data_IF_709350545908
#
_entry.id   IF_709350545908
#
_cell.length_a   1.000
_cell.length_b   1.000
_cell.length_c   1.000
_cell.angle_alpha   90.00
_cell.angle_beta   90.00
_cell.angle_gamma   90.00
#
_symmetry.space_group_name_H-M   'P 1'
#
loop_
_entity.id
_entity.type
_entity.pdbx_description
1 polymer ?
#
# COMPACT_ATOMS: atom_id res chain seq x y z
N UNK A 1 -15.21 -18.37 -10.58
CA UNK A 1 -14.86 -18.00 -12.15
C UNK A 1 -16.27 -17.29 -12.49
N UNK A 2 -16.42 -15.85 -11.91
CA UNK A 2 -17.58 -14.93 -12.85
C UNK A 2 -16.96 -13.80 -12.65
N UNK A 3 -16.41 -13.92 -14.59
CA UNK A 3 -16.22 -12.84 -14.82
C UNK A 3 -17.27 -12.26 -15.59
N UNK A 4 -17.35 -11.53 -15.03
CA UNK A 4 -19.63 -10.70 -15.25
C UNK A 4 -18.15 -9.21 -15.57
N UNK A 5 -18.77 -9.34 -17.36
CA UNK A 5 -18.10 -7.92 -17.60
C UNK A 5 -19.02 -6.78 -17.23
N UNK A 6 -19.77 -6.40 -16.24
CA UNK A 6 -20.45 -4.97 -15.77
C UNK A 6 -19.46 -4.10 -15.76
N UNK A 7 -19.52 -3.00 -16.70
CA UNK A 7 -19.11 -1.62 -16.16
C UNK A 7 -18.53 -1.31 -14.33
N UNK A 8 -17.65 -1.75 -13.60
CA UNK A 8 -17.85 -1.37 -12.48
C UNK A 8 -17.97 0.27 -12.18
N UNK A 9 -18.68 1.08 -11.77
CA UNK A 9 -18.86 2.11 -12.10
C UNK A 9 -18.07 2.77 -10.29
N UNK A 10 -17.44 3.35 -10.11
CA UNK A 10 -16.88 4.39 -9.39
C UNK A 10 -17.20 3.30 -8.26
N UNK A 11 -15.43 2.52 -7.43
CA UNK A 11 -15.85 1.97 -5.99
C UNK A 11 -14.71 3.00 -4.99
N UNK A 12 -15.31 3.03 -3.99
CA UNK A 12 -15.00 4.39 -3.19
C UNK A 12 -13.68 3.05 -1.83
N UNK A 13 -12.66 3.11 -1.74
CA UNK A 13 -12.08 2.83 -0.68
C UNK A 13 -11.71 3.44 0.31
N UNK A 14 -12.69 3.30 1.45
CA UNK A 14 -12.30 3.71 3.02
C UNK A 14 -11.09 2.71 4.01
N UNK A 15 -10.50 3.68 4.86
CA UNK A 15 -9.64 3.08 5.62
C UNK A 15 -9.80 3.54 7.24
N UNK A 16 -9.94 2.62 7.89
CA UNK A 16 -10.62 2.87 9.39
C UNK A 16 -9.50 2.44 9.97
N UNK A 17 -9.56 3.83 11.13
CA UNK A 17 -8.57 3.64 12.01
C UNK A 17 -8.53 3.24 13.37
N UNK A 18 -8.01 2.05 13.82
CA UNK A 18 -7.76 1.90 15.73
C UNK A 18 -8.18 3.48 16.07
N UNK A 19 -9.07 3.56 16.79
CA UNK A 19 -8.90 4.66 17.93
C UNK A 19 -7.08 5.04 18.79
N UNK A 20 -6.51 4.05 19.17
CA UNK A 20 -5.85 3.69 19.76
C UNK A 20 -4.56 3.82 18.92
N UNK A 21 -4.42 3.50 17.77
CA UNK A 21 -2.88 3.82 16.75
C UNK A 21 -3.11 4.64 15.75
N UNK A 22 -4.12 5.07 15.77
CA UNK A 22 -4.75 5.83 14.33
C UNK A 22 -3.95 5.41 12.65
N UNK A 23 -4.39 5.86 11.71
CA UNK A 23 -4.32 5.84 10.30
C UNK A 23 -2.84 5.65 10.05
N UNK A 24 -2.50 4.67 9.24
CA UNK A 24 -1.18 4.57 8.63
C UNK A 24 -0.49 5.46 7.78
N UNK A 25 0.56 6.15 7.71
CA UNK A 25 0.99 7.01 6.94
C UNK A 25 2.22 7.01 6.30
N UNK A 26 2.86 8.05 5.44
CA UNK A 26 4.26 7.96 5.23
C UNK A 26 4.46 6.67 4.40
N UNK A 27 5.85 6.66 4.42
CA UNK A 27 6.30 5.48 3.16
C UNK A 27 6.50 4.24 3.92
N UNK A 28 6.90 4.32 5.07
CA UNK A 28 7.07 2.66 6.03
C UNK A 28 5.92 1.95 5.67
N UNK A 29 4.38 2.10 5.51
CA UNK A 29 3.54 1.13 5.45
C UNK A 29 3.25 0.70 4.15
N UNK A 30 3.81 1.57 3.15
CA UNK A 30 3.80 1.49 1.87
C UNK A 30 4.98 0.51 1.43
N UNK A 31 5.93 0.89 1.92
CA UNK A 31 7.59 -0.31 1.43
C UNK A 31 6.94 -1.70 2.33
N UNK A 32 5.96 -1.72 3.71
CA UNK A 32 5.71 -2.94 4.16
C UNK A 32 4.78 -3.60 3.18
N UNK A 33 3.63 -3.24 2.54
CA UNK A 33 2.63 -3.46 2.17
C UNK A 33 3.20 -4.45 0.75
N UNK A 34 4.29 -3.62 0.34
CA UNK A 34 4.29 -4.10 -1.13
C UNK A 34 5.41 -5.43 -0.91
N UNK A 35 6.19 -5.37 0.30
CA UNK A 35 7.17 -6.46 1.04
C UNK A 35 5.88 -7.34 1.29
N UNK A 36 4.98 -7.54 2.04
CA UNK A 36 4.18 -8.53 2.53
C UNK A 36 3.56 -8.98 1.02
N UNK A 37 2.75 -8.14 0.48
CA UNK A 37 2.39 -8.52 -1.33
C UNK A 37 3.82 -9.52 -2.18
N UNK A 38 4.60 -9.26 -2.15
CA UNK A 38 5.71 -9.90 -2.76
C UNK A 38 5.97 -11.10 -1.95
N UNK A 39 6.20 -11.04 -0.76
CA UNK A 39 6.78 -12.42 -0.02
C UNK A 39 5.61 -13.32 0.26
N UNK A 40 4.20 -12.91 0.25
CA UNK A 40 3.22 -13.90 -0.32
C UNK A 40 2.86 -14.47 -1.36
N UNK A 41 3.35 -13.89 -2.38
CA UNK A 41 3.52 -14.25 -4.41
C UNK A 41 4.51 -15.25 -4.29
N UNK A 42 5.56 -15.02 -4.02
CA UNK A 42 6.82 -15.78 -3.88
C UNK A 42 6.52 -17.00 -3.13
N UNK A 43 6.00 -17.06 -1.78
CA UNK A 43 6.23 -17.86 -1.11
C UNK A 43 4.83 -18.97 -0.77
N UNK A 44 3.82 -18.46 -1.41
CA UNK A 44 2.51 -18.83 -1.70
C UNK A 44 2.11 -19.13 -0.70
N UNK A 45 2.34 -18.12 0.42
CA UNK A 45 1.56 -18.69 1.91
C UNK A 45 0.88 -17.46 2.51
N UNK A 46 -0.30 -17.43 3.32
CA UNK A 46 -0.28 -16.22 4.15
C UNK A 46 0.53 -16.05 5.34
N UNK A 47 1.27 -17.24 5.77
CA UNK A 47 2.15 -16.84 6.93
C UNK A 47 3.50 -16.69 6.69
N UNK A 48 4.20 -15.23 6.94
CA UNK A 48 5.15 -14.99 6.76
C UNK A 48 6.35 -14.36 8.05
N UNK A 49 7.32 -14.35 7.43
CA UNK A 49 8.28 -14.83 8.21
C UNK A 49 8.82 -13.40 8.31
N UNK A 50 9.26 -11.95 9.06
CA UNK A 50 9.32 -10.73 9.08
C UNK A 50 11.10 -10.98 8.75
N UNK A 51 11.47 -11.87 8.83
CA UNK A 51 13.45 -12.38 9.20
C UNK A 51 13.53 -12.86 10.61
N UNK A 52 15.14 -12.57 10.61
CA UNK A 52 15.96 -13.59 12.08
C UNK A 52 15.32 -12.36 13.16
N UNK A 53 15.78 -10.84 12.56
CA UNK A 53 15.57 -10.27 13.33
C UNK A 53 15.21 -8.66 12.86
N UNK A 54 14.44 -7.58 13.70
CA UNK A 54 14.17 -6.18 13.07
C UNK A 54 15.05 -5.67 12.30
N UNK A 55 16.32 -5.83 12.58
CA UNK A 55 17.42 -5.33 11.79
C UNK A 55 17.57 -5.85 10.08
N UNK A 56 17.11 -7.25 10.15
CA UNK A 56 17.10 -7.42 8.73
C UNK A 56 15.70 -7.43 8.31
N UNK A 57 14.65 -7.59 8.87
CA UNK A 57 13.60 -7.09 8.40
C UNK A 57 14.02 -5.37 7.33
N UNK A 58 14.10 -4.56 8.45
CA UNK A 58 14.32 -3.19 8.01
C UNK A 58 15.41 -3.04 6.85
N UNK A 59 16.28 -3.83 7.27
CA UNK A 59 17.42 -3.69 5.84
C UNK A 59 16.63 -4.26 4.70
N UNK A 60 15.88 -5.49 5.10
CA UNK A 60 14.71 -5.97 3.23
C UNK A 60 13.87 -4.43 2.97
N UNK A 61 13.34 -3.50 4.07
CA UNK A 61 12.86 -2.40 3.00
C UNK A 61 13.60 -1.22 2.75
N UNK A 62 14.93 -1.34 2.74
CA UNK A 62 16.38 -0.56 2.51
C UNK A 62 15.97 0.75 3.64
N UNK A 63 15.59 0.17 4.92
CA UNK A 63 15.83 1.29 5.69
C UNK A 63 16.49 1.01 6.74
N UNK A 64 17.88 1.97 7.37
CA UNK A 64 19.09 1.86 8.09
C UNK A 64 18.40 2.24 9.75
N UNK A 65 18.68 1.18 10.59
CA UNK A 65 17.98 1.01 11.67
C UNK A 65 18.66 1.89 12.80
N UNK A 66 17.82 3.08 13.37
CA UNK A 66 18.12 4.04 13.98
C UNK A 66 17.46 4.28 15.41
N UNK A 67 17.88 4.21 16.71
CA UNK A 67 17.23 4.19 18.00
C UNK A 67 16.54 5.68 18.20
N UNK A 68 16.23 5.73 19.48
CA UNK A 68 15.61 6.76 20.27
C UNK A 68 14.55 7.24 19.61
N UNK A 69 13.85 8.45 19.97
CA UNK A 69 11.87 8.75 20.10
C UNK A 69 11.68 9.19 18.44
N UNK A 70 12.55 9.83 18.17
CA UNK A 70 12.74 9.84 16.25
C UNK A 70 13.09 8.63 15.35
N UNK A 71 14.01 7.72 15.89
CA UNK A 71 14.53 6.52 15.13
C UNK A 71 13.39 5.88 13.90
N UNK A 72 14.18 5.26 13.41
CA UNK A 72 13.98 3.99 12.08
C UNK A 72 13.10 3.09 12.64
N UNK A 73 13.27 2.78 13.77
CA UNK A 73 12.96 1.46 14.69
C UNK A 73 11.68 2.08 15.37
N UNK A 74 11.38 2.99 15.90
CA UNK A 74 10.55 3.74 16.43
C UNK A 74 9.07 3.88 15.29
N UNK A 75 9.67 4.47 14.32
CA UNK A 75 9.21 4.65 13.28
C UNK A 75 8.01 3.05 12.51
N UNK A 76 9.43 2.56 12.34
CA UNK A 76 8.50 0.90 12.13
C UNK A 76 7.43 0.57 13.09
N UNK A 77 8.09 0.48 14.30
CA UNK A 77 6.92 0.12 15.47
C UNK A 77 5.49 0.35 14.97
N UNK A 78 5.58 2.28 15.30
CA UNK A 78 4.37 2.81 15.35
C UNK A 78 3.65 2.52 13.77
N UNK A 79 4.24 2.55 13.01
CA UNK A 79 3.32 2.13 11.18
C UNK A 79 2.79 0.74 11.12
N UNK A 80 3.68 -0.44 11.64
CA UNK A 80 3.27 -1.48 11.67
C UNK A 80 2.14 -1.50 12.67
N UNK A 81 2.04 -1.15 13.73
CA UNK A 81 0.95 -1.03 14.53
C UNK A 81 -0.60 -0.56 14.12
N UNK A 82 -0.26 0.20 13.38
CA UNK A 82 -1.29 1.23 12.81
C UNK A 82 -1.60 0.38 11.72
N UNK A 83 -0.91 -0.47 10.53
CA UNK A 83 -1.27 -0.84 9.30
C UNK A 83 -1.74 -2.04 10.04
N UNK A 84 -1.51 -2.81 10.64
CA UNK A 84 -2.11 -4.31 10.93
C UNK A 84 -3.31 -4.63 12.13
N UNK A 85 -3.21 -3.06 12.68
CA UNK A 85 -4.71 -2.97 13.32
C UNK A 85 -6.31 -1.72 12.43
N UNK A 86 -5.60 -1.46 11.28
CA UNK A 86 -6.83 -0.30 10.32
C UNK A 86 -7.57 -1.73 9.36
N UNK A 87 -8.71 -1.46 9.35
CA UNK A 87 -9.89 -1.94 9.04
C UNK A 87 -9.92 -0.95 7.40
N UNK A 88 -10.56 -2.00 6.40
CA UNK A 88 -10.29 -1.55 5.44
C UNK A 88 -11.98 -1.69 4.93
N UNK A 89 -12.71 -0.84 4.09
CA UNK A 89 -13.73 -1.55 3.29
C UNK A 89 -13.44 -0.57 2.10
N UNK A 90 -13.86 -1.58 1.34
CA UNK A 90 -14.56 -1.24 -0.27
C UNK A 90 -15.86 -1.19 -0.76
N UNK A 91 -15.96 -0.33 -1.30
CA UNK A 91 -17.70 -0.63 -1.44
C UNK A 91 -17.67 -0.34 -3.46
N UNK A 92 -18.36 -0.76 -3.91
CA UNK A 92 -18.72 -0.90 -5.09
C UNK A 92 -20.08 -0.76 -5.41
N UNK A 93 -19.90 0.63 -6.88
CA UNK A 93 -21.51 0.15 -7.48
C UNK A 93 -21.27 0.31 -8.67
N UNK A 94 -22.56 -0.66 -8.83
CA UNK A 94 -22.89 -0.83 -10.76
C UNK A 94 -24.23 -1.02 -10.64
N UNK A 95 -24.34 -0.40 -12.01
CA UNK A 95 -26.09 -0.34 -12.09
C UNK A 95 -25.83 -1.96 -13.65
N UNK A 96 -27.67 -2.29 -13.15
CA UNK A 96 -27.86 -3.46 -14.10
C UNK A 96 -28.18 -3.16 -15.99
N UNK A 97 -28.36 -4.02 -16.93
CA UNK A 97 -28.88 -3.54 -17.82
C UNK A 97 -30.26 -2.47 -17.79
N UNK A 98 -30.94 -2.63 -16.63
CA UNK A 98 -32.66 -1.58 -16.53
C UNK A 98 -32.54 -0.55 -15.40
N UNK A 99 -30.85 -0.59 -15.26
CA UNK A 99 -30.75 0.79 -14.98
C UNK A 99 -31.01 1.15 -13.23
N UNK A 100 -30.98 -0.04 -12.58
CA UNK A 100 -30.88 -0.77 -11.24
C UNK A 100 -29.52 -0.32 -10.31
N UNK A 101 -29.36 -0.23 -9.24
CA UNK A 101 -28.28 -0.04 -8.76
C UNK A 101 -28.11 -1.05 -7.55
N UNK A 102 -27.09 -1.54 -7.42
CA UNK A 102 -26.67 -2.68 -6.80
C UNK A 102 -25.59 -1.85 -6.16
N UNK A 103 -25.35 -2.11 -4.92
CA UNK A 103 -24.13 -1.41 -4.18
C UNK A 103 -23.44 -2.80 -2.96
N UNK A 104 -22.20 -3.33 -3.61
CA UNK A 104 -21.59 -4.17 -3.14
C UNK A 104 -20.43 -3.95 -2.52
N UNK A 105 -20.42 -4.42 -0.66
CA UNK A 105 -19.59 -3.91 0.37
C UNK A 105 -18.63 -5.29 0.14
N UNK A 106 -17.31 -4.49 0.57
CA UNK A 106 -16.46 -5.82 0.99
C UNK A 106 -15.68 -5.54 1.87
N UNK A 107 -15.49 -5.75 3.30
CA UNK A 107 -14.75 -5.54 4.14
C UNK A 107 -13.13 -6.54 4.60
N UNK A 108 -12.25 -5.94 4.50
CA UNK A 108 -10.99 -6.73 5.17
C UNK A 108 -10.04 -6.16 5.87
N UNK A 109 -9.39 -6.72 6.69
CA UNK A 109 -8.50 -6.45 7.20
C UNK A 109 -7.21 -6.95 6.75
N UNK A 110 -5.55 -6.70 6.67
CA UNK A 110 -4.19 -6.90 6.44
C UNK A 110 -3.87 -7.94 6.78
N UNK A 111 -3.81 -8.14 8.25
CA UNK A 111 -3.41 -9.32 8.73
C UNK A 111 -4.35 -9.70 10.10
N UNK A 112 -4.86 -11.27 9.87
CA UNK A 112 -5.68 -11.73 11.23
C UNK A 112 -4.72 -12.10 12.29
N UNK A 113 -3.27 -11.82 12.25
CA UNK A 113 -2.71 -11.30 13.66
C UNK A 113 -1.18 -11.17 12.94
N UNK A 114 -0.75 -10.76 14.00
CA UNK A 114 0.59 -10.01 13.70
C UNK A 114 1.65 -10.16 14.82
N UNK A 115 2.55 -11.08 15.22
CA UNK A 115 3.94 -11.20 16.28
C UNK A 115 4.77 -10.48 16.08
N UNK A 116 4.92 -9.07 16.97
CA UNK A 116 6.07 -8.52 16.23
C UNK A 116 6.93 -8.24 17.38
N UNK A 117 8.23 -8.66 17.49
CA UNK A 117 9.29 -8.88 18.37
C UNK A 117 9.87 -7.57 17.84
N UNK A 118 10.06 -6.64 18.89
CA UNK A 118 10.91 -5.77 18.86
C UNK A 118 12.45 -5.39 19.82
N UNK A 119 12.05 -6.26 20.94
CA UNK A 119 13.63 -6.00 21.66
C UNK A 119 14.38 -7.42 21.18
N UNK A 120 15.95 -7.59 21.10
CA UNK A 120 16.09 -8.44 21.11
C UNK A 120 16.55 -8.39 22.51
N UNK A 121 16.80 -8.96 23.63
CA UNK A 121 16.83 -9.56 25.11
C UNK A 121 18.18 -9.50 25.06
N UNK A 122 18.72 -10.73 23.77
CA UNK A 122 19.92 -11.07 23.54
C UNK A 122 20.31 -11.61 22.52
N UNK A 123 21.23 -11.64 21.64
CA UNK A 123 22.15 -11.94 20.62
C UNK A 123 21.39 -13.87 20.26
N UNK A 124 21.71 -14.53 21.72
CA UNK A 124 21.51 -15.93 21.78
C UNK A 124 19.50 -16.00 21.87
N UNK A 125 18.85 -15.01 22.02
CA UNK A 125 16.88 -15.26 22.14
C UNK A 125 16.46 -14.87 20.66
N UNK A 126 17.37 -14.02 20.05
CA UNK A 126 17.18 -13.55 19.02
C UNK A 126 16.84 -14.88 17.47
N UNK A 127 17.22 -16.14 18.28
CA UNK A 127 17.06 -16.83 17.54
C UNK A 127 15.79 -17.72 17.56
N UNK A 128 15.40 -17.75 18.69
CA UNK A 128 14.09 -18.62 19.10
C UNK A 128 12.57 -17.75 18.90
N UNK A 129 12.48 -16.65 18.65
CA UNK A 129 11.08 -15.82 18.14
C UNK A 129 11.28 -14.93 17.02
N UNK A 130 10.78 -15.54 15.97
CA UNK A 130 10.71 -15.23 14.38
C UNK A 130 9.51 -14.13 14.77
N UNK A 131 9.76 -13.16 14.43
CA UNK A 131 8.36 -11.93 14.29
C UNK A 131 7.50 -12.45 13.09
N UNK A 132 6.31 -13.02 13.12
CA UNK A 132 5.27 -13.37 12.03
C UNK A 132 3.89 -12.56 11.75
N UNK A 133 3.60 -12.82 10.68
CA UNK A 133 2.44 -12.02 10.19
C UNK A 133 1.55 -12.94 9.49
N UNK A 134 0.61 -13.27 9.52
CA UNK A 134 -0.59 -14.31 9.45
C UNK A 134 -1.70 -13.19 8.55
N UNK A 135 -1.51 -12.85 6.73
CA UNK A 135 -2.09 -11.92 6.24
C UNK A 135 -3.52 -12.58 6.34
N UNK A 136 -4.47 -11.96 6.09
CA UNK A 136 -6.01 -11.99 5.74
C UNK A 136 -6.55 -13.03 4.90
N UNK A 137 -7.19 -14.51 4.95
CA UNK A 137 -8.01 -14.92 3.93
C UNK A 137 -7.99 -14.17 2.85
N UNK A 138 -8.88 -12.81 3.17
CA UNK A 138 -9.46 -11.86 1.64
C UNK A 138 -8.11 -11.09 1.16
N UNK A 139 -7.55 -10.08 2.15
CA UNK A 139 -6.41 -9.72 1.77
C UNK A 139 -5.52 -10.38 0.71
N UNK A 140 -4.75 -11.76 1.44
CA UNK A 140 -3.94 -12.79 0.59
C UNK A 140 -4.39 -12.80 -0.54
N UNK A 141 -5.95 -13.86 -0.56
CA UNK A 141 -6.52 -13.96 -1.62
C UNK A 141 -6.47 -12.73 -3.28
N UNK A 142 -6.79 -11.83 -2.50
CA UNK A 142 -6.80 -9.83 -3.69
C UNK A 142 -5.41 -10.21 -3.92
N UNK A 143 -4.10 -10.25 -3.35
CA UNK A 143 -2.69 -10.19 -3.86
C UNK A 143 -2.34 -11.19 -4.59
N UNK A 144 -2.49 -12.07 -4.04
CA UNK A 144 -2.45 -13.69 -5.04
C UNK A 144 -3.07 -13.82 -6.28
N UNK A 145 -4.41 -13.02 -6.84
CA UNK A 145 -4.68 -13.29 -7.62
C UNK A 145 -5.18 -11.93 -8.78
N UNK A 146 -4.48 -10.84 -8.48
CA UNK A 146 -4.57 -9.46 -9.00
C UNK A 146 -3.13 -8.66 -8.42
N UNK A 147 -1.94 -9.85 -8.74
CA UNK A 147 -0.76 -9.36 -8.27
C UNK A 147 -0.62 -7.47 -9.40
N UNK A 148 0.17 -6.75 -8.21
CA UNK A 148 0.44 -5.93 -9.10
C UNK A 148 2.34 -6.13 -9.53
N UNK A 149 2.74 -5.98 -10.52
CA UNK A 149 4.37 -6.34 -10.56
C UNK A 149 5.17 -4.98 -10.36
N UNK A 150 5.41 -4.73 -9.08
CA UNK A 150 6.09 -3.67 -8.69
C UNK A 150 7.63 -4.03 -8.42
N UNK A 151 8.50 -3.10 -8.76
CA UNK A 151 10.01 -3.55 -8.61
C UNK A 151 10.21 -3.00 -7.54
N UNK A 152 11.21 -3.44 -6.30
CA UNK A 152 11.29 -2.71 -5.36
C UNK A 152 13.06 -2.34 -5.52
N UNK A 153 13.22 -1.90 -6.45
CA UNK A 153 14.39 -1.41 -6.53
C UNK A 153 14.13 0.30 -6.73
N UNK A 154 12.92 -0.12 -7.82
CA UNK A 154 12.19 1.38 -8.05
C UNK A 154 11.53 1.76 -6.57
N UNK A 155 10.81 1.45 -6.15
CA UNK A 155 10.15 1.54 -4.56
C UNK A 155 10.91 2.27 -4.28
N UNK A 156 12.89 1.55 -3.38
CA UNK A 156 13.55 1.76 -2.99
C UNK A 156 13.84 3.22 -2.83
N UNK A 157 14.28 3.35 -4.61
CA UNK A 157 14.44 5.14 -4.92
C UNK A 157 13.60 6.23 -5.07
N UNK A 158 12.30 5.67 -4.61
CA UNK A 158 11.04 6.40 -4.53
C UNK A 158 10.89 6.38 -3.04
N UNK A 159 11.03 5.99 -2.09
CA UNK A 159 11.09 5.96 -0.51
C UNK A 159 11.04 7.11 -0.14
N UNK A 160 11.84 8.08 -0.24
CA UNK A 160 11.44 9.60 0.00
C UNK A 160 10.55 10.22 0.04
N UNK A 161 9.55 10.03 -1.26
CA UNK A 161 7.94 10.69 -1.00
C UNK A 161 6.85 9.24 -0.95
N UNK A 162 6.30 9.40 -0.48
CA UNK A 162 4.95 8.65 -0.13
C UNK A 162 4.00 8.82 -1.59
N UNK A 163 3.75 10.33 -1.80
CA UNK A 163 3.33 10.59 -3.34
C UNK A 163 3.96 9.57 -4.34
N UNK A 164 5.02 9.93 -4.38
CA UNK A 164 5.77 9.01 -5.37
C UNK A 164 5.72 7.10 -5.35
N UNK A 165 5.65 6.77 -4.68
CA UNK A 165 5.32 5.51 -4.30
C UNK A 165 3.91 5.03 -5.05
N UNK A 166 3.01 5.61 -4.36
CA UNK A 166 1.66 6.06 -4.76
C UNK A 166 1.35 5.98 -6.29
N UNK A 167 1.97 6.91 -6.78
CA UNK A 167 2.15 7.25 -8.57
C UNK A 167 2.76 5.74 -9.22
N UNK A 168 3.80 5.26 -8.79
CA UNK A 168 4.42 4.31 -9.53
C UNK A 168 3.68 3.37 -8.92
N UNK A 169 3.22 2.61 -7.84
CA UNK A 169 2.33 1.36 -7.81
C UNK A 169 1.08 1.46 -8.74
N UNK A 170 0.19 2.58 -8.63
CA UNK A 170 -0.83 3.24 -9.50
C UNK A 170 -0.90 2.82 -11.15
N UNK A 171 0.59 3.21 -11.68
CA UNK A 171 0.91 3.31 -12.76
C UNK A 171 1.32 2.09 -13.63
N UNK A 172 1.81 1.25 -12.53
CA UNK A 172 2.61 -0.75 -12.64
C UNK A 172 0.91 -1.07 -12.98
N UNK A 173 -0.07 -0.77 -11.98
CA UNK A 173 -0.90 -1.42 -12.26
C UNK A 173 -1.83 -1.11 -13.57
N UNK A 174 -1.91 0.22 -13.92
CA UNK A 174 -2.47 0.91 -14.98
C UNK A 174 -1.80 0.62 -16.25
N UNK A 175 -0.64 -0.08 -16.42
CA UNK A 175 0.37 -0.09 -17.44
C UNK A 175 -0.44 -1.58 -17.79
N UNK A 176 -0.76 -2.48 -17.02
CA UNK A 176 -0.63 -3.70 -17.11
C UNK A 176 -2.27 -4.00 -17.70
N UNK A 177 -2.97 -3.18 -17.59
CA UNK A 177 -4.27 -3.52 -18.57
C UNK A 177 -4.91 -2.41 -19.64
N UNK A 178 -3.97 -1.45 -19.53
CA UNK A 178 -4.58 -0.89 -20.76
C UNK A 178 -3.85 -0.78 -21.57
N UNK A 179 -4.63 -0.87 -22.95
CA UNK A 179 -4.26 -1.05 -24.25
C UNK A 179 -4.14 0.56 -24.88
N UNK A 180 -5.11 1.28 -24.77
CA UNK A 180 -5.44 3.31 -25.28
C UNK A 180 -4.50 3.92 -24.33
N UNK A 181 -4.51 5.17 -24.77
CA UNK A 181 -4.40 6.30 -23.99
C UNK A 181 -5.46 6.46 -23.57
N UNK A 182 -5.26 7.06 -22.36
CA UNK A 182 -6.50 7.17 -21.41
C UNK A 182 -6.44 8.74 -21.01
N UNK A 183 -6.82 9.28 -20.62
CA UNK A 183 -7.13 10.87 -20.48
C UNK A 183 -7.71 10.66 -19.17
N UNK A 184 -7.06 11.47 -17.99
CA UNK A 184 -7.69 11.86 -17.11
C UNK A 184 -7.87 13.42 -16.04
N UNK A 185 -8.67 13.49 -15.87
CA UNK A 185 -9.21 14.65 -15.17
C UNK A 185 -8.45 15.01 -14.05
N UNK A 186 -7.69 16.03 -13.87
CA UNK A 186 -7.31 16.20 -12.61
C UNK A 186 -7.82 16.23 -11.20
N UNK A 187 -9.24 16.92 -11.19
CA UNK A 187 -10.00 16.34 -10.11
C UNK A 187 -9.96 15.02 -9.55
N UNK A 188 -9.65 13.86 -10.74
CA UNK A 188 -10.13 12.04 -10.48
C UNK A 188 -8.90 12.01 -9.87
N UNK A 189 -7.94 12.83 -10.37
CA UNK A 189 -6.30 12.33 -9.64
C UNK A 189 -6.04 13.66 -8.25
N UNK A 190 -6.27 14.36 -8.14
CA UNK A 190 -6.15 14.67 -6.54
C UNK A 190 -7.00 14.52 -5.35
N UNK A 191 -8.54 14.16 -6.34
CA UNK A 191 -9.61 13.11 -5.46
C UNK A 191 -8.95 11.44 -4.88
N UNK A 192 -7.53 10.76 -5.63
CA UNK A 192 -6.94 9.81 -5.50
C UNK A 192 -5.62 9.89 -5.02
N UNK A 193 -5.25 11.30 -5.15
CA UNK A 193 -3.98 11.38 -4.30
C UNK A 193 -3.03 12.63 -3.68
N UNK A 194 -4.56 13.47 -3.68
CA UNK A 194 -4.34 15.13 -3.10
C UNK A 194 -5.40 14.78 -1.97
N UNK A 195 -5.84 14.05 -1.17
CA UNK A 195 -6.88 14.27 -0.38
C UNK A 195 -6.32 15.32 1.06
N UNK A 196 -4.89 15.70 1.34
CA UNK A 196 -4.92 16.55 2.09
C UNK A 196 -4.81 18.30 1.28
N UNK A 197 -4.91 18.46 0.23
CA UNK A 197 -5.35 19.52 -0.83
C UNK A 197 -6.71 20.02 -0.74
N UNK A 198 -7.10 21.05 0.00
CA UNK A 198 -8.45 21.45 -0.55
C UNK A 198 -8.97 21.69 -2.03
N UNK A 199 -10.33 21.51 -2.46
CA UNK A 199 -11.00 21.55 -3.42
C UNK A 199 -11.07 23.03 -3.75
N UNK A 200 -10.08 23.96 -3.50
CA UNK A 200 -10.00 25.03 -4.55
C UNK A 200 -8.79 25.33 -5.23
N UNK A 201 -9.17 26.57 -6.37
CA UNK A 201 -7.87 26.90 -7.66
C UNK A 201 -6.69 26.76 -6.58
N UNK A 202 -6.44 27.24 -5.38
CA UNK A 202 -5.25 27.37 -5.28
C UNK A 202 -4.66 25.91 -4.52
N UNK A 203 -5.50 25.10 -4.17
CA UNK A 203 -5.20 23.90 -3.49
C UNK A 203 -4.76 22.79 -4.71
N UNK A 204 -5.26 22.86 -5.66
CA UNK A 204 -5.54 22.08 -6.87
C UNK A 204 -3.96 22.95 -7.64
N UNK A 205 -3.73 24.22 -7.82
CA UNK A 205 -2.78 24.19 -8.44
C UNK A 205 -1.28 23.48 -7.43
N UNK A 206 -1.84 23.57 -6.02
CA UNK A 206 -0.82 23.69 -5.54
C UNK A 206 -0.32 21.62 -5.43
N UNK A 207 -1.42 21.08 -5.52
CA UNK A 207 -1.43 19.73 -6.10
C UNK A 207 -1.11 19.45 -6.86
N UNK A 208 -1.14 19.95 -8.89
CA UNK A 208 -0.95 19.71 -9.62
C UNK A 208 0.81 19.98 -9.70
N UNK A 209 1.16 20.89 -9.24
CA UNK A 209 2.69 21.32 -8.91
C UNK A 209 3.00 19.73 -8.17
N UNK A 210 2.87 19.45 -7.06
CA UNK A 210 3.55 18.08 -6.44
C UNK A 210 3.34 16.97 -6.93
N UNK A 211 2.36 17.04 -7.63
CA UNK A 211 2.35 15.41 -8.36
C UNK A 211 3.18 15.43 -9.38
N UNK A 212 3.29 16.63 -10.62
CA UNK A 212 3.89 16.31 -11.59
C UNK A 212 5.41 16.68 -11.34
N UNK A 213 5.68 17.14 -9.74
CA UNK A 213 7.16 16.97 -9.84
C UNK A 213 7.47 15.40 -9.09
N UNK A 214 7.00 14.92 -8.47
CA UNK A 214 6.58 13.30 -8.09
C UNK A 214 6.72 12.27 -9.53
N UNK A 215 5.59 13.16 -10.62
CA UNK A 215 5.08 12.02 -11.49
C UNK A 215 6.52 11.96 -12.15
N UNK A 216 7.43 13.20 -12.59
CA UNK A 216 8.85 13.42 -13.35
C UNK A 216 9.89 11.95 -12.34
N UNK A 217 9.71 11.96 -11.29
CA UNK A 217 10.81 10.92 -10.52
C UNK A 217 10.71 9.62 -10.72
N UNK A 218 8.84 9.44 -10.80
CA UNK A 218 8.75 8.32 -11.36
C UNK A 218 8.59 7.69 -12.40
N UNK A 219 8.87 8.66 -13.75
CA UNK A 219 9.06 8.48 -14.91
C UNK A 219 11.04 7.86 -15.14
N UNK A 220 11.61 8.89 -14.00
CA UNK A 220 13.03 8.49 -14.11
C UNK A 220 13.24 6.86 -14.00
N UNK A 221 12.69 6.31 -13.15
CA UNK A 221 12.41 4.96 -12.50
C UNK A 221 11.72 3.72 -13.52
N UNK A 222 10.78 4.50 -14.18
CA UNK A 222 9.79 3.65 -14.52
C UNK A 222 9.58 4.59 -16.06
N UNK A 223 10.26 4.42 -17.25
CA UNK A 223 10.51 5.09 -18.22
C UNK A 223 9.44 4.17 -19.47
N UNK A 224 9.13 3.70 -19.19
CA UNK A 224 7.98 2.72 -20.16
C UNK A 224 6.65 3.06 -19.91
N UNK A 225 6.32 3.81 -18.40
CA UNK A 225 4.98 4.63 -18.19
C UNK A 225 4.71 5.47 -19.11
N UNK A 226 5.01 5.77 -20.23
CA UNK A 226 4.90 6.86 -21.23
C UNK A 226 3.47 7.06 -22.48
#
# INVERSE_FOLDING_TARGET
AMRNSSRLAAGTFTMLANPQAGLPYGTVPRLMLAWLATEAVVTQSRELELGNSLSDFMRQLDMVPTGGRWGSITRLKSQSRRLFSSFIQCTYTAKDEKGRVQEAIQNMVIADSANLWWEPKSAAQASLFASTVTLSEAFYSEIVCNPVPVDMRALKALKQSPMALDIYSWLTYRMSYLKKPTTIPWEGLQAQFGASYPMTSQGTRNFKKKFLGQLRRVLAVYPEAR
#
